data_IF_603696822613
#
_entry.id   IF_603696822613
#
_cell.length_a   1.000
_cell.length_b   1.000
_cell.length_c   1.000
_cell.angle_alpha   90.00
_cell.angle_beta   90.00
_cell.angle_gamma   90.00
#
_symmetry.space_group_name_H-M   'P 1'
#
loop_
_entity.id
_entity.type
_entity.pdbx_description
1 polymer ?
#
# COMPACT_ATOMS: atom_id res chain seq x y z
N UNK A 1 -31.78 11.37 -15.46
CA UNK A 1 -30.73 12.58 -15.47
C UNK A 1 -29.67 12.05 -15.74
N UNK A 2 -28.98 12.76 -17.01
CA UNK A 2 -27.40 12.31 -17.28
C UNK A 2 -26.44 12.76 -16.35
N UNK A 3 -25.90 12.16 -15.50
CA UNK A 3 -24.68 12.53 -14.60
C UNK A 3 -23.95 13.48 -15.77
N UNK A 4 -22.46 14.27 -14.96
CA UNK A 4 -21.76 14.85 -15.50
C UNK A 4 -20.79 14.03 -15.48
N UNK A 5 -19.94 14.48 -16.55
CA UNK A 5 -18.47 14.06 -16.76
C UNK A 5 -17.89 15.21 -15.85
N UNK A 6 -16.84 13.92 -14.88
CA UNK A 6 -15.47 14.77 -14.28
C UNK A 6 -14.48 14.12 -14.86
N UNK A 7 -13.48 14.94 -14.90
CA UNK A 7 -11.93 14.65 -15.59
C UNK A 7 -11.46 14.76 -14.02
N UNK A 8 -10.52 13.58 -13.82
CA UNK A 8 -9.39 13.13 -13.86
C UNK A 8 -7.66 13.37 -14.04
N UNK A 9 -6.80 14.24 -14.33
CA UNK A 9 -5.48 13.80 -14.97
C UNK A 9 -4.44 14.21 -14.11
N UNK A 10 -3.46 13.13 -14.27
CA UNK A 10 -1.94 13.55 -13.19
C UNK A 10 -1.22 13.42 -14.48
N UNK A 11 0.12 14.77 -14.15
CA UNK A 11 0.98 15.38 -15.06
C UNK A 11 2.32 14.87 -13.90
N UNK A 12 3.44 14.68 -14.61
CA UNK A 12 4.79 14.59 -14.28
C UNK A 12 5.62 16.19 -14.53
N UNK A 13 6.26 16.82 -13.20
CA UNK A 13 6.74 17.77 -13.34
C UNK A 13 7.59 17.72 -15.23
N UNK A 14 7.72 16.62 -16.10
CA UNK A 14 8.39 16.61 -17.10
C UNK A 14 8.12 16.56 -18.02
N UNK A 15 6.68 16.49 -17.54
CA UNK A 15 5.65 15.96 -19.13
C UNK A 15 4.91 16.87 -19.44
N UNK A 16 5.47 17.04 -20.93
CA UNK A 16 5.14 17.96 -21.83
C UNK A 16 3.51 17.77 -21.92
N UNK A 17 2.86 16.75 -21.47
CA UNK A 17 1.59 16.03 -22.27
C UNK A 17 0.49 16.81 -21.11
N UNK A 18 0.53 17.91 -20.66
CA UNK A 18 -0.68 18.28 -19.56
C UNK A 18 -1.86 18.56 -20.34
N UNK A 19 -1.34 19.32 -21.52
CA UNK A 19 -2.52 19.79 -22.79
C UNK A 19 -3.14 18.80 -23.72
N UNK A 20 -2.76 17.66 -23.24
CA UNK A 20 -2.74 16.51 -24.49
C UNK A 20 -4.56 15.90 -23.43
N UNK A 21 -3.70 15.71 -21.80
CA UNK A 21 -4.86 15.25 -21.01
C UNK A 21 -6.10 16.04 -20.87
N UNK A 22 -5.55 17.48 -20.67
CA UNK A 22 -6.42 18.49 -20.93
C UNK A 22 -7.28 18.46 -21.69
N UNK A 23 -6.88 18.31 -22.97
CA UNK A 23 -7.84 18.55 -24.51
C UNK A 23 -8.67 17.25 -24.48
N UNK A 24 -8.04 16.16 -24.27
CA UNK A 24 -8.63 14.88 -24.14
C UNK A 24 -9.67 14.72 -23.23
N UNK A 25 -9.78 15.21 -22.37
CA UNK A 25 -10.74 15.75 -21.12
C UNK A 25 -12.06 16.43 -21.47
N UNK A 26 -11.19 17.49 -22.18
CA UNK A 26 -12.50 18.51 -22.79
C UNK A 26 -13.31 18.41 -23.88
N UNK A 27 -12.52 17.44 -24.50
CA UNK A 27 -13.11 16.51 -26.10
C UNK A 27 -13.85 15.31 -25.34
N UNK A 28 -13.91 14.99 -23.96
CA UNK A 28 -15.18 13.67 -23.95
C UNK A 28 -15.98 14.00 -22.90
N UNK A 29 -15.94 15.53 -23.30
CA UNK A 29 -17.23 16.21 -22.27
C UNK A 29 -17.13 16.97 -20.60
N UNK A 30 -15.66 16.17 -20.61
CA UNK A 30 -15.69 16.90 -18.82
C UNK A 30 -15.91 17.84 -18.38
N UNK A 31 -17.32 18.23 -17.63
CA UNK A 31 -17.41 19.43 -17.30
C UNK A 31 -16.92 20.06 -16.05
N UNK A 32 -15.73 19.20 -15.47
CA UNK A 32 -14.78 20.06 -14.59
C UNK A 32 -13.59 18.58 -14.20
N UNK A 33 -12.62 19.34 -14.65
CA UNK A 33 -11.01 18.55 -14.23
C UNK A 33 -10.40 19.08 -13.23
N UNK A 34 -10.11 17.59 -12.38
CA UNK A 34 -9.50 17.89 -11.36
C UNK A 34 -7.97 17.71 -11.82
N UNK A 35 -6.70 18.28 -11.63
CA UNK A 35 -5.23 18.00 -11.83
C UNK A 35 -4.37 17.68 -10.47
N UNK A 36 -3.73 16.65 -10.14
CA UNK A 36 -2.42 16.61 -9.56
C UNK A 36 -1.39 16.54 -10.69
N UNK A 37 0.04 17.32 -9.99
CA UNK A 37 1.25 17.07 -10.47
C UNK A 37 2.16 16.65 -9.44
N UNK A 38 2.46 15.46 -10.01
CA UNK A 38 3.16 14.36 -9.19
C UNK A 38 4.99 14.94 -9.51
N UNK A 39 5.32 15.66 -8.03
CA UNK A 39 6.67 15.94 -7.90
C UNK A 39 7.18 14.99 -7.50
N UNK A 40 8.12 13.84 -7.73
CA UNK A 40 8.91 12.95 -7.45
C UNK A 40 8.22 11.79 -6.44
N UNK A 41 8.74 11.35 -5.11
CA UNK A 41 8.43 10.25 -4.18
C UNK A 41 6.86 10.53 -3.48
N UNK A 42 6.22 12.13 -3.88
CA UNK A 42 4.90 11.99 -2.66
C UNK A 42 3.91 11.45 -3.17
N UNK A 43 3.48 10.43 -2.24
CA UNK A 43 2.54 9.48 -2.72
C UNK A 43 1.11 10.20 -2.38
N UNK A 44 1.30 11.59 -1.83
CA UNK A 44 -0.53 12.44 -2.23
C UNK A 44 -0.82 12.94 -3.58
N UNK A 45 -2.17 12.67 -3.52
CA UNK A 45 -3.11 12.99 -4.57
C UNK A 45 -4.07 13.94 -3.97
N UNK A 46 -3.77 15.24 -3.52
CA UNK A 46 -5.12 15.60 -2.77
C UNK A 46 -6.26 16.07 -3.88
N UNK A 47 -6.03 16.01 -5.40
CA UNK A 47 -6.71 16.87 -6.13
C UNK A 47 -7.75 15.57 -6.90
N UNK A 48 -6.98 13.79 -6.84
CA UNK A 48 -7.61 12.47 -6.72
C UNK A 48 -8.71 13.00 -5.50
N UNK A 49 -8.41 12.63 -4.26
CA UNK A 49 -8.88 12.99 -2.96
C UNK A 49 -10.56 13.56 -3.30
N UNK A 50 -10.55 15.19 -4.01
CA UNK A 50 -10.95 16.04 -3.97
C UNK A 50 -12.13 16.00 -4.97
N UNK A 51 -11.33 14.98 -6.18
CA UNK A 51 -12.45 14.75 -7.21
C UNK A 51 -13.31 13.53 -6.90
N UNK A 52 -12.74 12.48 -5.78
CA UNK A 52 -13.65 11.16 -5.52
C UNK A 52 -14.56 11.93 -4.36
N UNK A 53 -14.54 12.57 -3.63
CA UNK A 53 -15.31 13.48 -2.56
C UNK A 53 -16.36 14.05 -3.43
N UNK A 54 -15.80 14.84 -4.74
CA UNK A 54 -16.94 15.65 -5.51
C UNK A 54 -18.08 14.65 -6.81
N UNK A 55 -17.29 13.85 -6.85
CA UNK A 55 -18.59 12.98 -8.03
C UNK A 55 -19.55 12.62 -6.86
N UNK A 56 -20.80 12.34 -7.59
CA UNK A 56 -22.18 11.99 -7.03
C UNK A 56 -22.44 10.54 -7.62
N UNK A 57 -24.03 10.26 -7.17
CA UNK A 57 -24.43 9.05 -8.09
C UNK A 57 -25.03 9.43 -9.09
N UNK A 58 -24.65 8.90 -10.15
CA UNK A 58 -25.28 9.14 -11.53
C UNK A 58 -24.24 9.62 -12.06
N UNK A 59 -23.07 10.44 -12.03
CA UNK A 59 -21.83 10.83 -12.77
C UNK A 59 -20.83 9.89 -12.93
N UNK A 60 -20.25 10.48 -13.92
CA UNK A 60 -18.77 9.23 -14.56
C UNK A 60 -17.90 10.26 -14.19
N UNK A 61 -16.72 9.45 -13.20
CA UNK A 61 -15.22 9.57 -13.30
C UNK A 61 -14.24 9.34 -14.97
N UNK A 62 -14.03 10.54 -15.47
CA UNK A 62 -13.54 10.43 -16.56
C UNK A 62 -11.61 10.27 -16.48
N UNK A 63 -10.93 9.87 -17.12
CA UNK A 63 -9.67 9.62 -17.29
C UNK A 63 -8.98 9.19 -18.46
N UNK A 64 -7.39 10.25 -19.04
CA UNK A 64 -7.24 10.27 -20.24
C UNK A 64 -6.72 8.61 -20.10
N UNK A 65 -6.16 8.03 -19.30
CA UNK A 65 -5.42 6.77 -19.40
C UNK A 65 -5.58 6.20 -17.79
N UNK A 66 -5.59 4.65 -17.68
CA UNK A 66 -5.57 4.11 -16.65
C UNK A 66 -4.33 4.05 -15.66
N UNK A 67 -3.51 4.59 -16.26
CA UNK A 67 -1.94 4.69 -15.08
C UNK A 67 -2.12 6.15 -14.64
N UNK A 68 -3.20 6.98 -15.14
CA UNK A 68 -3.01 8.15 -14.57
C UNK A 68 -4.39 8.00 -13.05
N UNK A 69 -4.99 7.04 -12.93
CA UNK A 69 -5.35 6.89 -11.87
C UNK A 69 -4.95 6.40 -10.75
N UNK A 70 -4.40 4.85 -10.88
CA UNK A 70 -4.58 3.62 -10.32
C UNK A 70 -2.59 4.04 -10.39
N UNK A 71 -2.10 3.52 -9.30
CA UNK A 71 -0.47 3.06 -8.91
C UNK A 71 -0.35 2.02 -8.93
N UNK A 72 -0.95 1.07 -8.98
CA UNK A 72 -1.03 -0.36 -9.46
C UNK A 72 -2.68 -1.19 -9.83
N UNK A 73 -2.43 -2.11 -10.75
CA UNK A 73 -3.72 -2.68 -11.01
C UNK A 73 -4.59 -3.03 -10.06
N UNK A 74 -4.14 -3.63 -8.82
CA UNK A 74 -4.97 -3.97 -7.54
C UNK A 74 -5.47 -2.81 -7.41
N UNK A 75 -4.98 -1.31 -7.29
CA UNK A 75 -5.56 0.06 -6.79
C UNK A 75 -6.11 0.46 -7.76
N UNK A 76 -6.36 0.86 -9.00
CA UNK A 76 -6.95 0.21 -9.90
C UNK A 76 -8.52 0.05 -9.62
N UNK A 77 -8.73 -1.27 -9.68
CA UNK A 77 -9.56 -2.19 -9.16
C UNK A 77 -10.17 -1.72 -8.13
N UNK A 78 -9.26 -1.52 -7.13
CA UNK A 78 -10.04 -1.01 -5.83
C UNK A 78 -11.05 -0.10 -5.79
N UNK A 79 -10.26 1.10 -6.28
CA UNK A 79 -10.97 2.47 -6.80
C UNK A 79 -12.15 2.40 -7.63
N UNK A 80 -12.02 1.65 -8.84
CA UNK A 80 -12.98 1.73 -9.39
C UNK A 80 -14.24 1.07 -9.30
N UNK A 81 -14.30 -0.44 -8.15
CA UNK A 81 -15.18 -0.75 -7.41
C UNK A 81 -16.11 0.35 -6.43
N UNK A 82 -15.26 0.79 -5.65
CA UNK A 82 -15.67 1.80 -4.52
C UNK A 82 -16.61 3.22 -5.48
N UNK A 83 -16.00 3.56 -6.54
CA UNK A 83 -17.03 3.83 -7.74
C UNK A 83 -18.36 3.66 -7.44
N UNK A 84 -18.30 2.07 -8.23
CA UNK A 84 -19.77 1.38 -8.96
C UNK A 84 -20.77 1.07 -7.94
N UNK A 85 -19.96 1.11 -6.54
CA UNK A 85 -20.83 1.25 -5.14
C UNK A 85 -21.42 2.14 -4.69
N UNK A 86 -20.68 3.11 -5.39
CA UNK A 86 -21.40 4.92 -4.92
C UNK A 86 -22.44 5.05 -6.41
N UNK A 87 -22.72 4.01 -7.08
CA UNK A 87 -23.65 4.02 -7.97
C UNK A 87 -22.64 5.34 -9.37
N UNK A 88 -21.57 5.98 -9.18
CA UNK A 88 -20.65 6.61 -10.12
C UNK A 88 -19.90 5.21 -11.62
N UNK A 89 -20.00 6.04 -12.47
CA UNK A 89 -19.57 5.44 -13.84
C UNK A 89 -18.14 5.71 -14.01
N UNK A 90 -17.27 5.15 -14.22
CA UNK A 90 -16.03 5.14 -14.71
C UNK A 90 -15.75 5.23 -16.48
N UNK A 91 -14.88 6.13 -16.74
CA UNK A 91 -14.63 5.85 -18.17
C UNK A 91 -13.13 6.31 -18.31
N UNK A 92 -12.14 5.31 -19.18
CA UNK A 92 -11.01 5.93 -19.60
C UNK A 92 -11.04 5.88 -21.40
N UNK A 93 -9.84 6.80 -21.19
CA UNK A 93 -10.44 7.38 -23.24
C UNK A 93 -9.19 6.69 -24.11
N UNK A 94 -8.63 6.33 -23.39
CA UNK A 94 -7.21 5.94 -24.48
C UNK A 94 -7.56 4.41 -24.59
N UNK A 95 -7.75 3.78 -23.68
CA UNK A 95 -8.29 2.21 -23.87
C UNK A 95 -9.77 1.52 -24.03
N UNK A 96 -10.81 2.92 -23.88
CA UNK A 96 -12.17 3.15 -24.86
C UNK A 96 -12.79 2.41 -23.75
N UNK A 97 -12.34 2.14 -22.62
CA UNK A 97 -13.13 1.02 -21.23
C UNK A 97 -14.29 2.45 -20.57
N UNK A 98 -15.13 2.15 -20.92
CA UNK A 98 -17.06 2.76 -19.91
C UNK A 98 -17.66 2.02 -19.61
N UNK A 99 -17.40 1.91 -17.80
CA UNK A 99 -18.26 0.93 -17.40
C UNK A 99 -19.91 1.36 -17.08
N UNK A 100 -20.62 2.16 -17.30
CA UNK A 100 -21.74 2.60 -18.06
C UNK A 100 -22.45 1.63 -19.30
N UNK A 101 -21.37 1.35 -19.76
CA UNK A 101 -22.06 0.19 -21.06
C UNK A 101 -21.89 -1.16 -20.09
N UNK A 102 -22.63 -2.12 -20.64
CA UNK A 102 -22.88 -3.43 -20.31
C UNK A 102 -21.07 -4.35 -20.72
N UNK A 103 -20.79 -3.92 -22.15
CA UNK A 103 -19.56 -4.18 -22.99
C UNK A 103 -18.61 -3.95 -21.72
N UNK A 104 -18.64 -2.27 -21.82
CA UNK A 104 -17.37 -1.43 -20.58
C UNK A 104 -17.22 -2.62 -19.28
N UNK A 105 -18.58 -2.45 -18.58
CA UNK A 105 -18.42 -3.60 -17.38
C UNK A 105 -17.56 -4.51 -17.25
N UNK A 106 -18.11 -5.24 -18.59
CA UNK A 106 -17.54 -6.67 -18.79
C UNK A 106 -16.01 -6.87 -18.57
N UNK A 107 -15.54 -5.84 -19.38
CA UNK A 107 -14.11 -5.94 -19.70
C UNK A 107 -13.41 -5.31 -18.01
N UNK A 108 -14.35 -4.31 -17.63
CA UNK A 108 -13.35 -4.04 -16.21
C UNK A 108 -13.43 -5.16 -15.58
N UNK A 109 -14.59 -6.33 -15.36
CA UNK A 109 -14.78 -7.57 -14.45
C UNK A 109 -13.58 -8.67 -15.11
N UNK A 110 -13.32 -8.83 -16.65
CA UNK A 110 -11.99 -9.52 -16.58
C UNK A 110 -10.71 -9.15 -16.80
N UNK A 111 -10.15 -7.73 -16.05
CA UNK A 111 -9.17 -6.96 -15.39
C UNK A 111 -9.40 -6.96 -13.82
N UNK A 112 -10.40 -7.70 -13.94
CA UNK A 112 -10.56 -7.14 -12.17
C UNK A 112 -9.89 -8.88 -11.57
N UNK A 113 -10.70 -9.51 -12.27
CA UNK A 113 -10.09 -10.76 -12.24
C UNK A 113 -8.72 -11.23 -12.40
N UNK A 114 -8.11 -11.25 -13.59
CA UNK A 114 -6.79 -11.49 -13.61
C UNK A 114 -6.04 -10.58 -12.76
N UNK A 115 -6.57 -9.58 -12.21
CA UNK A 115 -5.41 -8.68 -11.21
C UNK A 115 -5.81 -9.45 -9.99
N UNK A 116 -6.83 -10.06 -9.75
CA UNK A 116 -7.03 -11.41 -8.16
C UNK A 116 -6.12 -11.99 -8.53
N UNK A 117 -6.15 -12.82 -9.75
CA UNK A 117 -5.14 -14.34 -9.88
C UNK A 117 -3.58 -14.03 -9.88
N UNK A 118 -3.85 -13.06 -10.48
CA UNK A 118 -1.87 -12.67 -10.33
C UNK A 118 -1.86 -12.45 -8.89
N UNK A 119 -2.32 -11.63 -8.42
CA UNK A 119 -2.70 -11.70 -6.75
C UNK A 119 -1.94 -12.75 -5.83
N UNK A 120 -2.88 -13.51 -6.12
CA UNK A 120 -2.93 -14.80 -5.71
C UNK A 120 -2.01 -16.22 -6.14
N UNK A 121 -1.40 -15.94 -7.34
CA UNK A 121 -0.31 -16.34 -7.83
C UNK A 121 1.31 -15.90 -6.97
N UNK A 122 1.32 -14.50 -6.97
CA UNK A 122 2.32 -14.43 -5.95
C UNK A 122 2.37 -14.54 -4.53
N UNK A 123 1.34 -14.60 -3.95
CA UNK A 123 0.46 -15.33 -2.70
C UNK A 123 1.06 -16.57 -2.63
N UNK A 124 1.30 -17.23 -3.29
CA UNK A 124 1.28 -18.62 -3.54
C UNK A 124 2.93 -18.63 -3.60
N UNK A 125 3.60 -18.61 -4.36
CA UNK A 125 5.18 -18.23 -4.61
C UNK A 125 5.58 -17.68 -3.40
N UNK A 126 5.60 -16.78 -2.70
CA UNK A 126 5.59 -15.97 -1.51
C UNK A 126 5.72 -17.15 -0.67
N UNK A 127 4.32 -17.97 -0.03
CA UNK A 127 4.29 -18.75 0.76
C UNK A 127 5.01 -20.09 0.44
N UNK A 128 5.19 -20.45 -0.93
CA UNK A 128 6.14 -21.90 -0.76
C UNK A 128 7.57 -21.61 -0.98
N UNK A 129 8.34 -20.22 -1.09
CA UNK A 129 9.35 -19.50 -0.45
C UNK A 129 9.79 -19.20 0.53
N UNK A 130 8.86 -18.99 1.48
CA UNK A 130 9.31 -19.13 3.10
C UNK A 130 9.19 -20.50 3.57
N UNK A 131 8.27 -21.40 2.84
CA UNK A 131 7.77 -22.92 3.32
C UNK A 131 9.55 -23.27 3.40
N UNK A 132 10.30 -23.17 1.90
CA UNK A 132 11.37 -24.03 1.36
C UNK A 132 12.68 -23.20 2.09
N UNK A 133 12.34 -22.04 2.77
CA UNK A 133 13.68 -21.09 3.87
C UNK A 133 13.27 -21.82 4.89
N UNK A 134 12.03 -21.95 5.67
CA UNK A 134 12.46 -22.39 6.79
C UNK A 134 12.69 -23.74 6.91
N UNK A 135 12.25 -24.71 5.74
CA UNK A 135 13.29 -25.85 5.72
C UNK A 135 14.20 -26.22 5.82
N UNK A 136 15.24 -24.93 5.37
CA UNK A 136 16.47 -24.81 5.46
C UNK A 136 17.10 -24.16 6.71
N UNK A 137 16.34 -23.91 7.68
CA UNK A 137 16.07 -23.37 8.63
C UNK A 137 16.49 -21.62 8.77
N UNK A 138 16.26 -21.22 8.19
CA UNK A 138 16.49 -19.47 7.60
C UNK A 138 14.92 -19.23 8.35
N UNK A 139 15.06 -18.28 9.69
CA UNK A 139 13.83 -18.06 10.17
C UNK A 139 14.04 -16.61 9.74
N UNK A 140 12.63 -15.73 9.05
CA UNK A 140 12.73 -14.82 8.55
C UNK A 140 12.60 -13.79 9.91
N UNK A 141 12.03 -12.40 9.48
CA UNK A 141 12.16 -11.56 10.63
C UNK A 141 13.42 -10.28 10.93
N UNK A 142 13.18 -9.29 11.74
CA UNK A 142 14.00 -9.08 12.35
C UNK A 142 15.12 -9.66 13.24
N UNK A 143 16.24 -9.51 13.08
CA UNK A 143 17.38 -9.96 14.20
C UNK A 143 16.96 -9.57 15.36
N UNK A 144 17.28 -10.40 16.49
CA UNK A 144 17.27 -9.92 18.20
C UNK A 144 18.00 -8.71 18.32
N UNK A 145 17.27 -7.76 18.61
CA UNK A 145 18.38 -7.12 19.26
C UNK A 145 19.21 -7.48 20.04
N UNK A 146 19.17 -8.85 21.06
CA UNK A 146 20.03 -8.81 22.30
C UNK A 146 19.85 -10.81 21.34
N UNK A 147 21.51 -10.64 21.16
CA UNK A 147 22.08 -11.81 20.79
C UNK A 147 22.51 -12.83 22.52
N UNK A 148 22.34 -14.21 21.69
CA UNK A 148 22.49 -15.25 23.23
C UNK A 148 23.75 -14.62 23.77
N UNK A 149 24.76 -14.18 23.37
CA UNK A 149 25.82 -13.98 23.74
C UNK A 149 25.59 -12.90 24.35
N UNK A 150 25.12 -11.33 24.24
CA UNK A 150 24.41 -9.99 24.48
C UNK A 150 23.78 -10.59 25.46
N UNK A 151 22.74 -11.47 25.43
CA UNK A 151 22.33 -11.86 26.82
C UNK A 151 22.66 -12.49 27.86
N UNK A 152 23.78 -13.43 27.58
CA UNK A 152 24.33 -13.83 28.73
C UNK A 152 25.39 -12.91 29.38
N UNK A 153 26.35 -12.07 28.56
CA UNK A 153 26.84 -10.62 29.31
C UNK A 153 26.11 -10.26 30.31
N UNK A 154 24.70 -9.50 29.74
CA UNK A 154 23.72 -8.65 30.34
C UNK A 154 23.21 -9.23 31.77
N UNK A 155 22.90 -10.53 31.81
CA UNK A 155 22.61 -11.35 32.83
C UNK A 155 23.52 -11.61 33.96
N UNK A 156 24.65 -11.74 33.93
CA UNK A 156 26.18 -11.97 34.18
C UNK A 156 26.50 -10.08 35.16
N UNK A 157 26.18 -9.17 34.17
CA UNK A 157 26.28 -7.86 35.19
C UNK A 157 25.42 -7.58 35.77
N UNK A 158 24.21 -8.39 35.52
CA UNK A 158 23.12 -7.97 36.44
C UNK A 158 22.98 -8.89 38.03
N UNK A 159 23.16 -10.08 37.70
CA UNK A 159 23.95 -11.29 38.70
C UNK A 159 24.54 -10.57 39.51
N UNK A 160 25.62 -10.24 39.35
CA UNK A 160 26.89 -9.52 39.92
C UNK A 160 26.84 -8.19 40.75
N UNK A 161 25.63 -7.77 40.38
CA UNK A 161 25.43 -6.58 41.57
C UNK A 161 25.95 -5.60 41.15
N UNK A 162 25.88 -4.25 41.67
CA UNK A 162 27.03 -2.92 41.41
C UNK A 162 26.84 -2.02 40.59
N UNK A 163 25.89 -2.71 39.33
CA UNK A 163 25.87 -2.06 38.13
C UNK A 163 24.30 -1.87 37.96
N UNK A 164 23.65 -0.50 37.16
CA UNK A 164 22.46 -0.11 37.35
C UNK A 164 22.08 -1.24 35.47
N UNK A 165 20.71 -1.44 36.02
CA UNK A 165 19.41 -1.85 34.53
C UNK A 165 20.27 -0.85 33.31
N UNK A 166 20.10 0.41 33.64
CA UNK A 166 20.18 1.29 32.16
C UNK A 166 21.42 1.58 32.10
N UNK A 167 22.49 1.00 33.16
CA UNK A 167 24.06 0.71 32.61
C UNK A 167 24.23 -0.12 31.41
N UNK A 168 23.59 -1.93 31.87
CA UNK A 168 23.83 -2.94 31.44
C UNK A 168 23.23 -2.73 30.31
N UNK A 169 22.26 -1.86 29.66
CA UNK A 169 21.20 -2.02 28.59
C UNK A 169 22.29 -0.92 27.31
N UNK A 170 22.67 0.01 28.28
CA UNK A 170 23.87 1.08 27.18
C UNK A 170 24.96 0.10 26.98
N UNK A 171 25.11 -0.79 28.15
CA UNK A 171 26.76 -1.83 27.18
C UNK A 171 26.23 -2.54 26.17
N UNK A 172 25.09 -3.14 26.33
CA UNK A 172 24.56 -4.16 25.53
C UNK A 172 23.78 -3.81 24.35
N UNK A 173 23.83 -2.77 24.01
CA UNK A 173 23.07 -1.44 22.94
C UNK A 173 21.72 -2.13 22.83
N UNK A 174 20.95 -2.21 24.09
CA UNK A 174 18.94 -2.34 23.69
C UNK A 174 18.94 -1.38 24.95
N UNK A 175 17.35 -1.21 24.30
CA UNK A 175 16.63 -0.40 25.20
C UNK A 175 16.26 -0.93 26.77
N UNK A 176 16.13 -0.67 27.77
CA UNK A 176 15.95 -1.25 29.07
C UNK A 176 14.52 -2.15 29.26
N UNK A 177 13.78 -1.49 28.15
CA UNK A 177 12.39 -2.06 28.38
C UNK A 177 12.67 -3.33 27.61
N UNK A 178 13.48 -4.33 26.66
CA UNK A 178 14.00 -5.09 25.87
C UNK A 178 14.96 -5.65 27.15
N UNK A 179 15.89 -5.46 27.66
CA UNK A 179 16.66 -5.85 28.55
C UNK A 179 16.13 -6.30 29.68
N UNK A 180 14.98 -5.71 30.42
CA UNK A 180 13.68 -6.37 31.72
C UNK A 180 13.02 -7.37 30.59
N UNK A 181 12.49 -7.39 29.69
CA UNK A 181 11.46 -8.58 28.94
C UNK A 181 12.73 -9.86 29.54
N UNK A 182 13.95 -9.97 28.64
CA UNK A 182 14.73 -11.19 29.01
C UNK A 182 15.33 -11.58 30.70
N UNK A 183 15.49 -10.45 30.99
CA UNK A 183 16.02 -10.81 32.68
C UNK A 183 14.49 -11.66 33.21
N UNK A 184 13.47 -10.58 32.97
CA UNK A 184 12.07 -11.08 33.96
C UNK A 184 11.63 -12.98 33.48
N UNK A 185 12.00 -13.15 31.84
CA UNK A 185 11.95 -14.42 31.89
C UNK A 185 12.66 -15.82 32.36
N UNK A 186 13.66 -15.24 32.61
CA UNK A 186 15.02 -16.32 33.22
C UNK A 186 14.45 -16.27 35.11
N UNK A 187 13.72 -15.28 35.34
CA UNK A 187 13.31 -15.73 36.88
C UNK A 187 12.42 -16.70 36.87
N UNK A 188 11.35 -17.10 36.40
CA UNK A 188 10.50 -18.21 36.51
C UNK A 188 11.07 -19.35 35.80
N UNK A 189 12.15 -19.74 35.47
CA UNK A 189 12.70 -21.01 34.98
C UNK A 189 13.31 -21.78 36.39
N UNK A 190 13.78 -20.66 37.30
CA UNK A 190 14.68 -20.87 38.47
C UNK A 190 13.84 -21.58 39.96
N UNK A 191 12.62 -21.63 39.50
CA UNK A 191 11.24 -21.94 40.93
C UNK A 191 10.89 -22.97 40.95
N UNK A 192 11.47 -23.97 40.00
CA UNK A 192 10.85 -25.53 39.87
C UNK A 192 11.68 -26.22 40.24
N UNK A 193 12.31 -26.93 41.08
CA UNK A 193 13.06 -27.94 42.03
C UNK A 193 12.81 -28.40 43.15
#
# INVERSE_FOLDING_TARGET
>A
MTGNLVGYARVSTADQNLDLQSDALSVAGCTRVFMDTASGSLADRPQLTACLDYVRDGDTLVVWRLDRLGRSLPHLIDTVRSLADRGIGFRSVQEAIDTTTPGGRLVFHVFAALAEFERDLIRERTHAGLAAARARGRVGGRKPALTPTKAKAARDLYNAGGTTVADIARVVGVSRATLYRHLKVGADVSGAS
#
